data_IF_914619642802
#
_entry.id   IF_914619642802
#
_cell.length_a   1.000
_cell.length_b   1.000
_cell.length_c   1.000
_cell.angle_alpha   90.00
_cell.angle_beta   90.00
_cell.angle_gamma   90.00
#
_symmetry.space_group_name_H-M   'P 1'
#
loop_
_entity.id
_entity.type
_entity.pdbx_description
1 polymer ?
#
# COMPACT_ATOMS: atom_id res chain seq x y z
N UNK A 1 16.31 22.33 -0.55
CA UNK A 1 16.60 23.12 0.18
C UNK A 1 17.65 22.88 1.45
N UNK A 2 18.78 22.17 0.59
CA UNK A 2 19.83 21.81 1.46
C UNK A 2 19.81 20.85 2.89
N UNK A 3 19.06 20.54 2.79
CA UNK A 3 18.44 20.06 3.97
C UNK A 3 18.39 18.32 4.04
N UNK A 4 18.76 17.25 4.70
CA UNK A 4 18.33 15.70 4.43
C UNK A 4 16.65 15.60 4.27
N UNK A 5 16.82 14.32 3.35
CA UNK A 5 15.26 14.22 3.35
C UNK A 5 15.17 12.45 4.24
N UNK A 6 13.95 12.44 4.38
CA UNK A 6 13.74 11.26 5.01
C UNK A 6 13.14 10.12 3.60
N UNK A 7 14.31 9.73 3.21
CA UNK A 7 14.58 8.64 1.90
C UNK A 7 13.97 7.27 2.10
N UNK A 8 12.45 7.71 2.27
CA UNK A 8 11.92 6.17 2.76
C UNK A 8 11.80 5.62 1.76
N UNK A 9 11.24 3.94 1.93
CA UNK A 9 11.75 3.05 0.67
C UNK A 9 10.66 2.07 0.79
N UNK A 10 10.40 1.13 0.10
CA UNK A 10 9.28 -0.12 0.24
C UNK A 10 9.66 -0.93 -1.16
N UNK A 11 9.14 -1.90 -0.75
CA UNK A 11 9.45 -3.19 -2.00
C UNK A 11 8.97 -3.06 -3.62
N UNK A 12 7.79 -2.96 -3.35
CA UNK A 12 6.95 -2.52 -4.72
C UNK A 12 6.13 -2.12 -4.79
N UNK A 13 5.70 -0.89 -5.57
CA UNK A 13 4.80 -0.23 -5.76
C UNK A 13 3.67 -0.89 -6.44
N UNK A 14 2.26 -0.29 -7.09
CA UNK A 14 1.37 -1.06 -7.87
C UNK A 14 1.24 -0.16 -8.78
N UNK A 15 2.61 -0.04 -9.43
CA UNK A 15 2.48 0.77 -10.47
C UNK A 15 3.03 2.39 -10.92
N UNK A 16 3.01 2.81 -9.47
CA UNK A 16 2.88 4.17 -9.05
C UNK A 16 3.34 4.66 -7.12
N UNK A 17 4.40 5.01 -6.84
CA UNK A 17 3.82 5.80 -5.37
C UNK A 17 3.24 6.45 -4.90
N UNK A 18 3.11 6.58 -3.78
CA UNK A 18 2.00 7.19 -2.97
C UNK A 18 2.84 8.65 -2.53
N UNK A 19 1.84 9.67 -2.42
CA UNK A 19 2.26 10.71 -1.37
C UNK A 19 2.02 10.91 -0.21
N UNK A 20 2.94 11.33 0.59
CA UNK A 20 3.17 10.69 1.79
C UNK A 20 1.52 11.61 2.85
N UNK A 21 0.96 12.34 2.21
CA UNK A 21 0.03 12.78 2.79
C UNK A 21 -1.05 11.89 2.76
N UNK A 22 -1.05 11.23 1.77
CA UNK A 22 -2.66 9.88 1.51
C UNK A 22 -2.21 8.49 2.48
N UNK A 23 -0.84 8.59 2.85
CA UNK A 23 -0.64 7.67 3.84
C UNK A 23 -0.17 8.33 5.27
N UNK A 24 0.08 9.35 5.36
CA UNK A 24 0.77 10.01 6.97
C UNK A 24 0.51 11.20 7.08
N UNK A 25 -0.89 11.82 6.45
CA UNK A 25 -1.27 12.62 6.71
C UNK A 25 -0.82 14.29 6.58
N UNK A 26 0.35 14.19 6.38
CA UNK A 26 1.55 15.19 6.34
C UNK A 26 2.16 15.38 4.44
N UNK A 27 2.10 16.41 3.94
CA UNK A 27 2.84 16.85 2.83
C UNK A 27 4.36 17.17 2.92
N UNK A 28 5.08 15.52 2.23
CA UNK A 28 6.14 16.33 1.78
C UNK A 28 6.65 16.77 0.60
N UNK A 29 7.05 17.82 0.05
CA UNK A 29 7.53 18.11 -0.88
C UNK A 29 8.14 17.42 -2.03
N UNK A 30 9.18 16.15 -1.72
CA UNK A 30 9.97 15.18 -2.17
C UNK A 30 9.32 14.05 -2.38
N UNK A 31 8.53 13.74 -1.22
CA UNK A 31 7.65 12.04 -1.21
C UNK A 31 6.35 12.43 -2.54
N UNK A 32 6.51 12.28 -3.14
CA UNK A 32 5.28 12.38 -4.23
C UNK A 32 4.94 11.31 -5.11
N UNK A 33 4.10 10.93 -5.65
CA UNK A 33 3.64 10.00 -6.29
C UNK A 33 3.75 10.35 -7.76
N UNK A 34 5.08 8.94 -8.44
CA UNK A 34 5.92 9.16 -9.45
C UNK A 34 5.53 7.80 -9.92
N UNK A 35 5.63 7.68 -11.51
CA UNK A 35 5.35 6.52 -12.27
C UNK A 35 6.73 5.53 -11.37
N UNK A 36 5.93 3.73 -11.42
CA UNK A 36 6.66 3.26 -11.33
C UNK A 36 6.44 1.80 -12.10
N UNK A 37 6.07 2.39 -13.10
CA UNK A 37 6.14 0.94 -14.09
C UNK A 37 7.20 -0.89 -14.14
N UNK A 38 7.91 -0.80 -14.00
CA UNK A 38 9.01 -1.70 -13.52
C UNK A 38 8.79 -2.26 -12.64
N UNK A 39 7.77 -2.44 -11.36
CA UNK A 39 7.05 -3.11 -10.05
C UNK A 39 6.17 -4.04 -11.19
N UNK A 40 6.17 -4.11 -11.95
CA UNK A 40 5.65 -5.12 -12.68
C UNK A 40 6.03 -6.62 -12.85
N UNK A 41 7.04 -6.14 -12.64
CA UNK A 41 8.17 -7.59 -13.12
C UNK A 41 8.52 -7.79 -11.51
N UNK A 42 7.99 -7.58 -10.81
CA UNK A 42 8.30 -8.15 -8.75
C UNK A 42 7.68 -9.58 -9.00
N UNK A 43 8.32 -10.36 -8.36
CA UNK A 43 7.52 -11.44 -7.65
C UNK A 43 6.76 -11.00 -6.59
N UNK A 44 6.48 -9.82 -6.18
CA UNK A 44 6.04 -9.45 -5.23
C UNK A 44 4.62 -8.50 -5.83
N UNK A 45 4.69 -8.45 -7.07
CA UNK A 45 3.50 -7.38 -7.38
C UNK A 45 2.39 -7.87 -7.24
N UNK A 46 1.91 -8.81 -7.47
CA UNK A 46 0.52 -9.90 -7.15
C UNK A 46 0.34 -10.93 -6.35
N UNK A 47 -0.12 -10.69 -4.80
CA UNK A 47 0.32 -11.60 -3.63
C UNK A 47 -1.36 -12.08 -3.47
N UNK A 48 -1.72 -12.92 -3.12
CA UNK A 48 -2.89 -13.36 -2.26
C UNK A 48 -2.74 -13.74 -1.38
N UNK A 49 -3.24 -13.20 -0.44
CA UNK A 49 -3.51 -13.75 1.42
C UNK A 49 -4.86 -14.51 1.60
N UNK A 50 -5.14 -15.60 2.02
CA UNK A 50 -6.20 -16.12 2.66
C UNK A 50 -6.34 -15.81 3.98
N UNK A 51 -7.60 -15.52 4.80
CA UNK A 51 -7.52 -14.71 5.86
C UNK A 51 -8.66 -15.58 6.22
N UNK A 52 -8.50 -15.97 7.78
CA UNK A 52 -10.12 -16.42 8.60
C UNK A 52 -11.17 -15.51 8.48
N UNK A 53 -11.85 -15.83 8.39
CA UNK A 53 -13.44 -14.77 8.27
C UNK A 53 -13.37 -13.99 9.54
N UNK A 54 -13.32 -15.12 10.54
CA UNK A 54 -13.36 -14.69 11.94
C UNK A 54 -12.21 -13.44 12.23
N UNK A 55 -10.89 -13.84 11.86
CA UNK A 55 -9.80 -12.85 12.10
C UNK A 55 -10.21 -11.65 10.90
N UNK A 56 -10.63 -10.90 9.98
CA UNK A 56 -11.07 -10.20 9.70
C UNK A 56 -12.14 -9.23 10.59
N UNK A 57 -13.43 -9.91 10.95
CA UNK A 57 -14.24 -9.62 11.97
C UNK A 57 -14.09 -9.34 13.18
N UNK A 58 -13.18 -10.03 13.67
CA UNK A 58 -12.16 -9.23 14.70
C UNK A 58 -11.60 -7.82 14.77
N UNK A 59 -11.44 -7.37 13.99
CA UNK A 59 -11.36 -6.11 13.29
C UNK A 59 -12.46 -5.04 13.34
N UNK A 60 -13.71 -5.58 13.15
CA UNK A 60 -15.05 -4.64 13.42
C UNK A 60 -15.33 -4.31 15.05
N UNK A 61 -14.80 -5.04 16.23
CA UNK A 61 -14.89 -4.60 17.44
C UNK A 61 -16.14 -5.84 18.47
N UNK A 62 -15.74 -5.50 19.48
CA UNK A 62 -17.01 -6.79 20.32
C UNK A 62 -18.23 -6.51 19.97
N UNK A 63 -18.93 -6.82 19.04
CA UNK A 63 -20.43 -7.41 18.74
C UNK A 63 -20.23 -7.64 17.12
N UNK A 64 -19.71 -7.27 16.42
CA UNK A 64 -19.04 -7.59 15.06
C UNK A 64 -19.65 -9.10 14.44
N UNK A 65 -20.00 -10.12 15.48
CA UNK A 65 -20.02 -11.67 15.70
C UNK A 65 -21.67 -11.92 15.84
N UNK A 66 -22.25 -10.48 16.05
CA UNK A 66 -23.45 -11.17 15.78
C UNK A 66 -24.36 -10.45 15.05
N UNK A 67 -23.73 -10.16 14.05
CA UNK A 67 -24.51 -9.68 12.66
C UNK A 67 -23.58 -10.06 11.13
N UNK A 68 -23.35 -10.89 11.41
CA UNK A 68 -23.25 -12.05 9.97
C UNK A 68 -24.35 -12.97 9.40
N UNK A 69 -25.40 -12.28 10.07
CA UNK A 69 -27.14 -13.22 9.61
C UNK A 69 -27.08 -13.09 7.80
N UNK A 70 -26.48 -14.20 7.49
CA UNK A 70 -27.03 -14.71 6.54
C UNK A 70 -27.16 -13.17 4.94
N UNK A 71 -26.32 -12.13 5.19
CA UNK A 71 -26.26 -11.10 4.26
C UNK A 71 -25.00 -10.63 3.05
N UNK A 72 -24.79 -12.10 3.07
CA UNK A 72 -23.64 -12.41 1.20
C UNK A 72 -22.85 -11.53 1.28
N UNK A 73 -21.43 -11.68 0.38
CA UNK A 73 -20.48 -10.76 0.71
C UNK A 73 -20.12 -9.47 0.58
N UNK A 74 -20.98 -8.62 0.46
CA UNK A 74 -21.31 -7.13 0.33
C UNK A 74 -21.04 -6.23 2.05
N UNK A 75 -21.79 -7.27 3.02
CA UNK A 75 -21.68 -6.22 4.11
C UNK A 75 -20.31 -6.58 5.04
N UNK A 76 -19.89 -7.67 4.94
CA UNK A 76 -18.45 -7.91 5.71
C UNK A 76 -17.28 -6.67 5.64
N UNK A 77 -17.03 -6.47 4.36
CA UNK A 77 -15.83 -5.62 4.23
C UNK A 77 -16.15 -4.67 2.53
N UNK A 78 -16.08 -3.14 3.48
CA UNK A 78 -16.30 -2.22 1.82
C UNK A 78 -14.95 -1.56 2.27
N UNK A 79 -14.90 -1.37 1.30
CA UNK A 79 -13.79 0.09 0.26
C UNK A 79 -14.79 1.26 0.97
N UNK A 80 -13.81 2.57 1.87
CA UNK A 80 -14.53 3.83 1.94
C UNK A 80 -14.02 4.90 0.90
N UNK A 81 -12.96 5.16 1.52
CA UNK A 81 -12.02 5.58 0.44
C UNK A 81 -10.46 5.59 -0.24
N UNK A 82 -10.42 6.00 -0.90
CA UNK A 82 -8.77 5.54 -1.85
C UNK A 82 -8.00 7.00 -2.03
N UNK A 83 -6.81 6.56 -1.99
CA UNK A 83 -5.73 7.23 -2.91
C UNK A 83 -5.75 7.46 -3.81
N UNK A 84 -5.08 9.02 -4.58
CA UNK A 84 -4.90 9.29 -5.89
C UNK A 84 -4.76 8.11 -6.41
N UNK A 85 -3.73 6.78 -6.21
CA UNK A 85 -2.99 5.64 -6.91
C UNK A 85 -3.73 4.63 -6.59
N UNK A 86 -5.21 4.58 -6.13
CA UNK A 86 -6.20 3.35 -6.10
C UNK A 86 -5.98 2.83 -4.96
N UNK A 87 -4.80 2.62 -3.72
CA UNK A 87 -4.47 2.52 -2.33
C UNK A 87 -5.52 2.49 -1.44
N UNK A 88 -6.19 1.23 -0.74
CA UNK A 88 -7.36 2.13 0.19
C UNK A 88 -6.51 2.59 1.24
N UNK A 89 -7.24 3.59 1.98
CA UNK A 89 -7.69 4.57 2.94
C UNK A 89 -7.97 4.39 4.27
N UNK A 90 -9.51 3.91 3.96
CA UNK A 90 -10.16 3.52 4.79
C UNK A 90 -11.32 2.15 4.33
N UNK A 91 -11.81 1.62 5.23
CA UNK A 91 -12.13 0.56 5.12
C UNK A 91 -13.24 0.78 6.54
N UNK A 92 -14.28 0.09 5.57
CA UNK A 92 -15.92 -0.50 7.16
C UNK A 92 -15.65 -2.01 7.12
N UNK A 93 -15.56 -2.45 8.14
CA UNK A 93 -15.85 -3.91 8.24
C UNK A 93 -16.74 -4.23 9.23
N UNK A 94 -17.57 -4.93 9.33
CA UNK A 94 -18.61 -5.86 10.04
C UNK A 94 -19.41 -4.28 10.79
N UNK A 95 -19.49 -3.43 9.53
CA UNK A 95 -20.22 -1.96 10.35
C UNK A 95 -18.98 -1.10 10.94
N UNK A 96 -17.87 -1.10 11.45
CA UNK A 96 -17.00 -0.61 12.14
C UNK A 96 -15.75 0.12 10.62
N UNK A 97 -15.47 1.42 11.00
CA UNK A 97 -14.84 1.44 10.01
C UNK A 97 -13.55 2.25 10.53
N UNK A 98 -12.31 1.01 9.99
CA UNK A 98 -10.91 1.50 10.17
C UNK A 98 -10.29 1.85 9.46
N UNK A 99 -8.81 2.31 9.94
CA UNK A 99 -7.88 2.59 9.03
C UNK A 99 -7.31 1.44 7.92
N UNK A 100 -6.81 1.34 6.62
CA UNK A 100 -6.28 0.48 5.95
C UNK A 100 -4.81 0.00 6.45
N UNK A 101 -3.87 0.95 6.92
CA UNK A 101 -3.06 0.87 7.52
C UNK A 101 -3.15 -0.77 8.50
N UNK A 102 -4.06 -0.33 9.45
CA UNK A 102 -4.29 -1.23 10.55
C UNK A 102 -4.79 -2.41 10.18
N UNK A 103 -5.77 -2.30 8.94
CA UNK A 103 -6.26 -3.79 8.26
C UNK A 103 -4.89 -4.08 7.91
N UNK A 104 -3.86 -3.66 7.13
CA UNK A 104 -3.08 -4.33 6.58
C UNK A 104 -2.38 -4.94 7.76
N UNK A 105 -1.57 -4.12 8.70
CA UNK A 105 -0.61 -4.55 9.68
C UNK A 105 -1.59 -5.80 10.64
N UNK A 106 -2.77 -5.56 11.02
CA UNK A 106 -3.80 -6.46 11.89
C UNK A 106 -3.29 -7.56 10.75
N UNK A 107 -3.23 -7.82 9.49
CA UNK A 107 -3.67 -9.49 8.43
C UNK A 107 -2.55 -9.43 8.28
N UNK A 108 -1.53 -8.99 8.30
CA UNK A 108 -0.04 -9.23 7.72
C UNK A 108 -0.30 -9.00 6.37
N UNK A 109 -1.02 -8.05 5.40
CA UNK A 109 -1.15 -8.01 4.01
C UNK A 109 -0.03 -7.39 3.70
N UNK A 110 0.45 -7.65 1.92
CA UNK A 110 1.74 -6.86 1.81
C UNK A 110 1.40 -5.29 1.17
N UNK A 111 0.23 -4.92 0.95
CA UNK A 111 -0.09 -3.09 0.72
C UNK A 111 -0.97 -3.21 1.50
N UNK A 112 -2.02 -1.83 0.95
CA UNK A 112 -2.98 -1.09 1.04
C UNK A 112 -3.96 -0.90 -0.75
N UNK A 113 -3.11 -1.25 -1.37
CA UNK A 113 -3.99 -1.77 -2.80
C UNK A 113 -4.27 -3.41 -3.02
N UNK A 114 -5.81 -3.45 -2.10
CA UNK A 114 -6.67 -4.92 -2.26
C UNK A 114 -7.61 -4.97 -2.79
N UNK A 115 -8.05 -6.23 -3.39
CA UNK A 115 -9.38 -6.69 -3.29
C UNK A 115 -9.19 -7.54 -2.84
N UNK A 116 -10.88 -7.93 -2.55
CA UNK A 116 -10.83 -9.27 -1.22
C UNK A 116 -12.04 -9.57 -2.19
N UNK A 117 -12.48 -11.29 -2.18
CA UNK A 117 -13.58 -12.40 -2.12
C UNK A 117 -13.67 -13.05 -0.98
N UNK A 118 -14.89 -13.50 -0.39
CA UNK A 118 -15.30 -14.31 0.80
C UNK A 118 -15.72 -15.12 0.17
N UNK A 119 -15.34 -17.00 0.82
CA UNK A 119 -15.57 -18.04 0.02
C UNK A 119 -15.39 -19.44 1.15
N UNK A 120 -16.36 -19.45 1.69
CA UNK A 120 -16.79 -20.27 2.88
C UNK A 120 -16.04 -19.26 4.30
N UNK A 121 -15.35 -19.89 5.08
CA UNK A 121 -14.61 -19.29 6.39
C UNK A 121 -13.39 -18.81 5.83
N UNK A 122 -13.17 -17.81 4.72
CA UNK A 122 -12.07 -17.37 4.68
C UNK A 122 -12.56 -16.05 3.52
N UNK A 123 -11.78 -15.25 3.75
CA UNK A 123 -11.85 -14.05 3.02
C UNK A 123 -10.34 -14.21 2.39
N UNK A 124 -10.20 -13.42 0.97
CA UNK A 124 -9.00 -14.01 0.07
C UNK A 124 -8.94 -12.62 -0.22
N UNK A 125 -7.53 -12.40 0.18
CA UNK A 125 -7.29 -10.98 -0.09
C UNK A 125 -6.14 -10.92 -1.96
N UNK A 126 -6.45 -10.03 -2.46
CA UNK A 126 -5.43 -10.18 -3.24
C UNK A 126 -5.18 -8.46 -3.30
N UNK A 127 -3.67 -8.66 -3.10
CA UNK A 127 -2.54 -7.28 -3.10
C UNK A 127 -1.96 -6.77 -4.28
N UNK A 128 -1.73 -5.50 -4.59
CA UNK A 128 -0.75 -5.14 -5.61
C UNK A 128 0.18 -4.11 -5.19
N UNK A 129 1.30 -4.61 -5.00
CA UNK A 129 2.29 -3.81 -4.51
C UNK A 129 2.74 -5.28 -3.12
N UNK A 130 3.66 -4.24 -2.25
CA UNK A 130 4.77 -4.46 -1.03
C UNK A 130 5.10 -3.78 -0.44
N UNK A 131 4.85 -3.34 0.70
CA UNK A 131 4.88 -1.84 1.42
C UNK A 131 3.96 -1.08 1.51
N UNK A 132 4.26 0.82 2.19
CA UNK A 132 3.96 1.50 2.12
C UNK A 132 4.00 2.34 1.34
N UNK A 133 4.38 1.85 0.12
CA UNK A 133 4.20 2.80 -1.55
C UNK A 133 4.79 3.99 -1.69
N UNK A 134 5.19 5.35 -0.48
CA UNK A 134 5.57 5.89 -0.66
C UNK A 134 7.10 5.91 -0.50
N UNK A 135 7.57 6.78 -1.75
CA UNK A 135 9.48 6.92 -1.58
C UNK A 135 9.78 6.32 -2.69
N UNK A 136 10.63 5.78 -2.76
CA UNK A 136 11.58 4.88 -3.30
C UNK A 136 10.75 3.25 -3.42
N UNK A 137 10.75 2.94 -4.92
CA UNK A 137 10.39 1.48 -4.69
C UNK A 137 12.15 0.90 -5.25
N UNK A 138 11.60 -0.32 -4.57
CA UNK A 138 13.26 -1.10 -4.81
C UNK A 138 13.47 -1.96 -5.90
N UNK A 139 12.15 -2.76 -5.99
CA UNK A 139 12.06 -3.36 -7.55
C UNK A 139 12.21 -1.97 -8.36
N UNK A 140 11.25 -0.97 -8.67
CA UNK A 140 11.09 -0.28 -9.37
C UNK A 140 12.61 0.71 -9.76
N UNK A 141 13.65 0.62 -8.83
CA UNK A 141 15.26 1.30 -8.74
C UNK A 141 15.82 -0.23 -9.46
N UNK A 142 15.85 -1.50 -9.14
CA UNK A 142 16.18 -2.63 -9.52
C UNK A 142 15.96 -2.30 -11.57
N UNK A 143 14.74 -2.17 -12.09
CA UNK A 143 14.36 -1.81 -13.68
C UNK A 143 14.57 -0.43 -13.77
N UNK A 144 15.17 0.16 -13.47
CA UNK A 144 15.66 1.52 -13.99
C UNK A 144 16.86 1.27 -13.87
N UNK A 145 17.99 0.46 -13.44
CA UNK A 145 18.95 0.10 -12.79
C UNK A 145 19.48 -1.17 -14.11
N UNK A 146 18.61 -2.18 -14.58
CA UNK A 146 18.58 -2.38 -15.40
C UNK A 146 18.59 -2.01 -16.83
N UNK A 147 17.60 -0.47 -17.04
CA UNK A 147 17.74 -0.05 -18.31
C UNK A 147 19.30 1.20 -18.28
N UNK A 148 19.94 0.90 -17.24
CA UNK A 148 21.25 1.91 -17.43
C UNK A 148 21.23 3.16 -16.90
N UNK A 149 19.99 3.57 -15.95
CA UNK A 149 19.95 4.30 -14.96
C UNK A 149 20.86 4.47 -14.29
N UNK A 150 21.74 5.48 -13.81
CA UNK A 150 22.67 5.89 -12.63
C UNK A 150 21.75 6.12 -11.18
N UNK A 151 22.24 6.02 -10.43
CA UNK A 151 21.68 5.94 -9.31
C UNK A 151 20.94 7.52 -8.55
N UNK A 152 22.17 8.51 -9.13
CA UNK A 152 21.69 9.63 -9.28
C UNK A 152 19.80 10.02 -10.11
N UNK A 153 19.89 9.12 -10.74
CA UNK A 153 18.81 9.32 -12.04
C UNK A 153 17.67 8.32 -11.25
N UNK A 154 17.38 7.80 -10.26
CA UNK A 154 17.15 6.69 -9.72
C UNK A 154 16.69 7.69 -8.75
N UNK A 155 17.26 8.12 -7.83
CA UNK A 155 17.11 8.95 -6.05
C UNK A 155 15.85 10.14 -6.77
N UNK A 156 16.47 10.97 -7.92
CA UNK A 156 15.87 12.33 -8.71
C UNK A 156 14.13 11.36 -9.35
N UNK A 157 13.98 10.81 -9.50
CA UNK A 157 13.19 10.35 -9.83
C UNK A 157 12.06 9.64 -9.14
N UNK A 158 12.37 8.91 -7.87
CA UNK A 158 11.33 8.68 -6.64
C UNK A 158 11.49 9.83 -5.42
N UNK A 159 12.65 10.49 -5.35
CA UNK A 159 12.33 12.23 -4.60
C UNK A 159 12.61 13.32 -5.23
N UNK A 160 11.02 13.63 -5.80
CA UNK A 160 10.98 14.81 -6.34
C UNK A 160 11.94 16.07 -5.69
N UNK A 161 12.58 16.47 -6.82
CA UNK A 161 13.22 17.85 -6.50
C UNK A 161 14.04 17.87 -5.69
N UNK A 162 14.84 16.63 -5.14
CA UNK A 162 16.50 16.65 -4.26
C UNK A 162 17.03 16.80 -5.28
N UNK A 163 18.47 16.83 -4.46
CA UNK A 163 20.07 17.03 -4.79
C UNK A 163 20.41 15.79 -4.21
N UNK A 164 21.67 15.32 -5.10
CA UNK A 164 22.26 14.24 -4.51
C UNK A 164 23.99 15.71 -3.92
N UNK A 165 24.68 15.19 -3.16
CA UNK A 165 25.61 15.82 -2.85
C UNK A 165 26.46 14.45 -1.97
N UNK A 166 27.83 14.63 -2.02
CA UNK A 166 28.99 14.68 -1.51
C UNK A 166 28.58 15.06 0.21
N UNK A 167 28.90 14.06 0.98
CA UNK A 167 28.86 14.61 2.36
C UNK A 167 30.32 15.23 2.61
N UNK A 168 31.26 14.66 2.67
CA UNK A 168 32.56 15.07 2.23
C UNK A 168 33.91 15.59 0.84
#
# INVERSE_FOLDING_TARGET
NNALIDPVYHSTSNGRTENSEDVWGSRMPYLRSVASTWDRQSPKFRTSVEVPVEAVTALGGAGAIQQVSTGGDRELIRGLEYTSTGRLKTVQIAGRTISSIDLRKALNLPSTDLTWKVSGEKVIFRATGSGHGVGMSQYGARGMAEEGRTFEEILKHYYTGVEVKAAY
#
